data_IF_018153677042
#
_entry.id   IF_018153677042
#
_cell.length_a   1.000
_cell.length_b   1.000
_cell.length_c   1.000
_cell.angle_alpha   90.00
_cell.angle_beta   90.00
_cell.angle_gamma   90.00
#
_symmetry.space_group_name_H-M   'P 1'
#
loop_
_entity.id
_entity.type
_entity.pdbx_description
1 polymer ?
#
# COMPACT_ATOMS: atom_id res chain seq x y z
N UNK A 1 -23.92 -28.06 -12.89
CA UNK A 1 -23.70 -26.90 -11.65
C UNK A 1 -22.96 -25.79 -12.47
N UNK A 2 -23.05 -24.95 -12.40
CA UNK A 2 -22.40 -24.01 -12.69
C UNK A 2 -22.04 -23.28 -11.50
N UNK A 3 -20.44 -22.95 -11.74
CA UNK A 3 -19.52 -22.41 -10.65
C UNK A 3 -20.07 -20.61 -10.39
N UNK A 4 -20.45 -20.37 -9.77
CA UNK A 4 -20.33 -19.10 -9.36
C UNK A 4 -19.50 -18.11 -9.60
N UNK A 5 -18.82 -17.84 -10.55
CA UNK A 5 -18.13 -16.99 -10.71
C UNK A 5 -18.22 -15.79 -9.86
N UNK A 6 -16.64 -15.98 -8.71
CA UNK A 6 -16.54 -14.85 -7.86
C UNK A 6 -16.00 -13.09 -8.44
N UNK A 7 -17.00 -12.56 -8.88
CA UNK A 7 -16.83 -11.42 -10.00
C UNK A 7 -15.64 -10.77 -8.61
N UNK A 8 -14.68 -10.26 -9.59
CA UNK A 8 -13.48 -9.51 -8.92
C UNK A 8 -13.77 -8.07 -8.74
N UNK A 9 -13.50 -7.36 -7.06
CA UNK A 9 -14.04 -5.77 -6.84
C UNK A 9 -12.35 -5.28 -6.82
N UNK A 10 -11.58 -5.89 -7.77
CA UNK A 10 -10.08 -5.15 -7.25
C UNK A 10 -10.20 -3.64 -8.42
N UNK A 11 -10.75 -3.82 -9.47
CA UNK A 11 -10.62 -2.57 -10.77
C UNK A 11 -11.64 -1.47 -9.51
N UNK A 12 -12.58 -1.48 -9.14
CA UNK A 12 -13.16 -0.68 -8.34
C UNK A 12 -12.74 -0.66 -7.46
N UNK A 13 -12.54 -1.62 -6.33
CA UNK A 13 -11.50 -0.55 -5.13
C UNK A 13 -10.42 -0.10 -5.88
N UNK A 14 -9.33 0.15 -6.93
CA UNK A 14 -8.26 0.58 -7.29
C UNK A 14 -9.21 2.19 -7.68
N UNK A 15 -10.19 2.42 -8.30
CA UNK A 15 -10.60 3.18 -8.84
C UNK A 15 -11.26 4.17 -7.46
N UNK A 16 -11.85 3.56 -6.83
CA UNK A 16 -12.23 4.27 -5.26
C UNK A 16 -10.75 5.19 -4.86
N UNK A 17 -9.87 4.66 -4.50
CA UNK A 17 -8.55 4.14 -4.05
C UNK A 17 -8.03 5.91 -4.85
N UNK A 18 -7.88 5.65 -6.05
CA UNK A 18 -7.10 6.94 -6.88
C UNK A 18 -7.84 7.57 -6.77
N UNK A 19 -9.56 7.97 -6.77
CA UNK A 19 -10.35 9.20 -6.16
C UNK A 19 -10.33 9.85 -5.04
N UNK A 20 -10.13 8.81 -4.25
CA UNK A 20 -10.04 9.83 -2.37
C UNK A 20 -8.74 10.15 -2.74
N UNK A 21 -7.35 9.62 -3.23
CA UNK A 21 -5.97 10.68 -3.46
C UNK A 21 -5.64 11.69 -4.22
N UNK A 22 -6.81 11.62 -5.54
CA UNK A 22 -6.87 12.76 -5.99
C UNK A 22 -7.48 13.71 -5.32
N UNK A 23 -8.12 13.63 -4.35
CA UNK A 23 -8.59 14.89 -3.33
C UNK A 23 -7.26 15.66 -3.05
N UNK A 24 -7.18 16.88 -2.83
CA UNK A 24 -6.18 17.58 -1.83
C UNK A 24 -6.60 17.78 -0.76
N UNK A 25 -6.11 16.88 0.31
CA UNK A 25 -6.61 17.15 1.92
C UNK A 25 -5.63 18.32 2.23
N UNK A 26 -5.96 19.69 2.85
CA UNK A 26 -5.53 20.50 3.81
C UNK A 26 -5.15 20.00 5.07
N UNK A 27 -5.71 19.11 5.75
CA UNK A 27 -5.39 18.65 6.87
C UNK A 27 -4.83 17.21 7.19
N UNK A 28 -4.23 17.01 7.97
CA UNK A 28 -3.31 15.77 7.72
C UNK A 28 -3.86 14.74 8.44
N UNK A 29 -5.20 15.10 9.23
CA UNK A 29 -5.59 13.40 9.33
C UNK A 29 -6.35 12.58 7.99
N UNK A 30 -7.51 13.79 7.43
CA UNK A 30 -8.01 12.78 6.22
C UNK A 30 -6.78 12.33 5.32
N UNK A 31 -5.71 13.00 4.74
CA UNK A 31 -4.71 12.61 3.94
C UNK A 31 -4.22 11.43 4.56
N UNK A 32 -3.90 11.37 6.07
CA UNK A 32 -2.92 9.95 6.15
C UNK A 32 -4.22 8.89 6.10
N UNK A 33 -5.98 8.76 6.13
CA UNK A 33 -6.65 8.19 6.09
C UNK A 33 -6.30 7.75 4.35
N UNK A 34 -6.34 8.58 3.73
CA UNK A 34 -6.66 8.56 2.09
C UNK A 34 -4.86 7.88 1.69
N UNK A 35 -4.47 8.17 2.70
CA UNK A 35 -3.01 7.54 1.74
C UNK A 35 -2.67 5.82 2.07
N UNK A 36 -3.38 5.79 3.44
CA UNK A 36 -3.01 4.24 4.02
C UNK A 36 -4.02 4.13 3.61
N UNK A 37 -5.36 4.31 3.44
CA UNK A 37 -6.49 3.31 2.73
C UNK A 37 -6.33 2.64 1.28
N UNK A 38 -5.58 3.53 0.61
CA UNK A 38 -5.24 3.25 -0.96
C UNK A 38 -4.10 2.06 -0.94
N UNK A 39 -2.96 2.38 0.46
CA UNK A 39 -2.29 1.14 0.19
C UNK A 39 -2.94 0.07 0.84
N UNK A 40 -3.82 -0.25 1.65
CA UNK A 40 -4.11 -1.10 1.86
C UNK A 40 -5.35 -2.08 0.99
N UNK A 41 -5.74 -0.99 0.06
CA UNK A 41 -6.39 -1.59 -1.21
C UNK A 41 -5.30 -2.14 -2.14
N UNK A 42 -4.17 -1.47 -2.30
CA UNK A 42 -2.98 -2.23 -3.23
C UNK A 42 -2.69 -3.35 -2.75
N UNK A 43 -2.17 -3.56 -1.14
CA UNK A 43 -1.81 -5.13 -0.81
C UNK A 43 -3.04 -5.65 -1.17
N UNK A 44 -4.10 -5.30 -0.98
CA UNK A 44 -5.45 -6.78 -1.20
C UNK A 44 -5.59 -6.65 -2.48
N UNK A 45 -5.21 -6.00 -3.48
CA UNK A 45 -5.13 -6.23 -4.93
C UNK A 45 -4.07 -6.89 -5.41
N UNK A 46 -2.92 -6.75 -4.64
CA UNK A 46 -1.76 -7.63 -4.26
C UNK A 46 -1.74 -9.41 -4.06
N UNK A 47 -2.78 -9.72 -2.70
CA UNK A 47 -2.66 -10.87 -2.21
C UNK A 47 -4.14 -11.33 -3.13
N UNK A 48 -4.67 -10.59 -3.84
CA UNK A 48 -5.80 -11.37 -4.62
C UNK A 48 -5.47 -12.78 -5.26
N UNK A 49 -5.98 -13.92 -4.69
CA UNK A 49 -5.93 -14.66 -5.45
C UNK A 49 -6.52 -15.12 -6.78
N UNK A 50 -7.35 -14.55 -7.44
CA UNK A 50 -7.74 -14.53 -8.82
C UNK A 50 -6.56 -13.61 -9.66
N UNK A 51 -5.63 -12.60 -9.04
CA UNK A 51 -4.48 -11.87 -10.07
C UNK A 51 -3.44 -12.80 -9.99
N UNK A 52 -2.70 -13.98 -8.46
CA UNK A 52 -1.46 -14.68 -8.35
C UNK A 52 -2.15 -16.13 -9.11
N UNK A 53 -3.06 -16.60 -9.48
CA UNK A 53 -3.32 -17.84 -10.27
C UNK A 53 -2.75 -17.93 -11.30
N UNK A 54 -1.44 -18.02 -11.58
CA UNK A 54 -0.64 -19.12 -12.98
C UNK A 54 -1.06 -20.43 -12.34
N UNK A 55 -1.68 -20.90 -11.36
CA UNK A 55 -1.20 -22.43 -10.87
C UNK A 55 -2.65 -23.23 -11.40
N UNK A 56 -2.78 -24.54 -12.05
CA UNK A 56 -3.71 -25.36 -12.45
C UNK A 56 -4.61 -25.04 -12.90
N UNK A 57 -5.29 -24.98 -13.85
CA UNK A 57 -6.58 -25.17 -14.59
C UNK A 57 -7.53 -24.38 -14.35
N UNK A 58 -7.56 -23.00 -14.09
CA UNK A 58 -8.89 -22.36 -14.23
C UNK A 58 -8.54 -20.99 -14.96
N UNK A 59 -9.42 -21.05 -16.06
CA UNK A 59 -9.49 -20.08 -16.92
C UNK A 59 -9.68 -18.58 -16.39
N UNK A 60 -8.05 -18.36 -16.76
CA UNK A 60 -7.77 -17.44 -16.41
C UNK A 60 -8.92 -16.11 -17.21
N UNK A 61 -9.36 -15.06 -17.17
CA UNK A 61 -10.19 -13.94 -17.35
C UNK A 61 -8.88 -13.07 -17.87
N UNK A 62 -7.86 -13.58 -18.79
CA UNK A 62 -6.54 -12.26 -19.23
C UNK A 62 -7.22 -11.09 -19.04
N UNK A 63 -7.89 -10.34 -20.07
CA UNK A 63 -8.50 -8.85 -20.26
C UNK A 63 -9.07 -8.43 -19.04
N UNK A 64 -9.20 -9.36 -17.83
CA UNK A 64 -9.63 -8.52 -16.55
C UNK A 64 -8.00 -8.24 -15.89
N UNK A 65 -7.65 -9.38 -15.71
CA UNK A 65 -5.66 -9.18 -14.93
C UNK A 65 -5.05 -7.75 -15.95
N UNK A 66 -5.08 -7.55 -17.57
CA UNK A 66 -4.83 -6.23 -18.00
C UNK A 66 -5.62 -5.17 -17.23
N UNK A 67 -6.63 -5.10 -17.42
CA UNK A 67 -7.44 -4.20 -16.58
C UNK A 67 -6.89 -3.12 -15.39
N UNK A 68 -6.41 -4.64 -14.16
CA UNK A 68 -5.98 -4.02 -12.83
C UNK A 68 -4.59 -3.55 -13.05
N UNK A 69 -3.67 -4.49 -13.61
CA UNK A 69 -2.62 -3.81 -13.87
C UNK A 69 -2.25 -2.20 -14.51
N UNK A 70 -2.93 -2.32 -15.70
CA UNK A 70 -2.99 -0.80 -16.13
C UNK A 70 -4.10 0.27 -15.07
N UNK A 71 -4.79 -0.12 -14.28
CA UNK A 71 -4.90 0.74 -13.54
C UNK A 71 -4.65 0.89 -12.20
N UNK A 72 -3.63 0.06 -11.55
CA UNK A 72 -2.65 -0.28 -10.21
C UNK A 72 -1.42 0.08 -10.61
N UNK A 73 -1.38 0.66 -11.75
CA UNK A 73 -0.07 1.60 -11.90
C UNK A 73 -0.04 3.03 -11.19
N UNK A 74 -0.88 3.24 -12.03
CA UNK A 74 -0.96 4.97 -11.25
C UNK A 74 -2.18 5.06 -10.02
N UNK A 75 -2.32 4.26 -9.13
CA UNK A 75 -2.39 3.99 -8.05
C UNK A 75 -1.12 3.97 -7.47
N UNK A 76 -0.19 3.30 -7.87
CA UNK A 76 1.49 3.08 -6.75
C UNK A 76 1.67 4.55 -6.72
N UNK A 77 1.77 5.46 -8.36
CA UNK A 77 2.17 6.39 -8.07
C UNK A 77 1.86 7.62 -7.63
N UNK A 78 0.51 7.43 -7.48
CA UNK A 78 -0.93 8.42 -6.20
C UNK A 78 -0.16 8.13 -4.86
N UNK A 79 0.05 6.91 -4.38
CA UNK A 79 0.19 6.77 -3.14
C UNK A 79 1.43 7.31 -2.71
N UNK A 80 2.64 7.41 -3.53
CA UNK A 80 3.74 7.72 -3.18
C UNK A 80 3.68 9.06 -3.11
N UNK A 81 2.90 9.71 -4.14
CA UNK A 81 2.91 11.45 -3.79
C UNK A 81 2.09 11.54 -2.66
N UNK A 82 0.98 10.84 -2.25
CA UNK A 82 0.00 11.14 -1.11
C UNK A 82 0.61 11.54 0.08
N UNK A 83 1.66 10.26 0.30
CA UNK A 83 2.76 9.82 1.27
C UNK A 83 3.62 11.11 1.52
N UNK A 84 4.24 11.83 0.49
CA UNK A 84 5.22 12.95 0.48
C UNK A 84 4.15 13.93 1.46
N UNK A 85 3.21 14.34 0.73
CA UNK A 85 1.97 15.44 0.85
C UNK A 85 1.62 15.34 2.46
N UNK A 86 1.54 13.90 3.01
CA UNK A 86 1.14 13.70 4.11
C UNK A 86 2.43 13.71 5.11
N UNK A 87 3.44 13.83 4.67
CA UNK A 87 5.04 14.00 5.49
C UNK A 87 5.14 15.38 5.61
N UNK A 88 4.58 16.39 4.79
CA UNK A 88 4.59 18.08 4.81
C UNK A 88 3.23 18.05 5.74
N UNK A 89 1.84 17.43 5.78
CA UNK A 89 0.89 17.55 6.79
C UNK A 89 1.44 17.65 8.05
N UNK A 90 2.62 16.63 8.46
CA UNK A 90 2.44 16.06 9.70
C UNK A 90 3.60 16.93 10.29
N UNK A 91 4.60 17.48 9.47
CA UNK A 91 5.25 18.47 9.74
C UNK A 91 5.03 19.49 10.34
N UNK A 92 3.91 20.32 9.52
CA UNK A 92 3.31 21.30 9.90
C UNK A 92 2.29 21.32 11.41
N UNK A 93 1.49 20.12 11.17
CA UNK A 93 0.82 19.80 12.51
C UNK A 93 1.97 19.80 14.07
N UNK A 94 2.97 19.17 13.61
CA UNK A 94 3.81 18.90 14.65
C UNK A 94 4.72 20.32 15.51
N UNK A 95 4.48 21.35 14.10
CA UNK A 95 5.21 22.91 14.66
C UNK A 95 3.71 23.40 15.33
N UNK A 96 2.97 23.12 14.50
CA UNK A 96 1.30 24.09 15.53
C UNK A 96 1.46 23.62 16.82
N UNK A 97 1.57 22.63 16.51
CA UNK A 97 1.38 21.31 18.16
C UNK A 97 2.52 22.32 19.30
N UNK A 98 3.65 22.21 18.53
CA UNK A 98 4.99 22.91 20.02
C UNK A 98 4.59 24.05 20.31
N UNK A 99 4.35 24.94 19.30
CA UNK A 99 4.00 26.22 19.30
C UNK A 99 2.52 26.65 20.28
N UNK A 100 1.89 25.79 20.23
CA UNK A 100 0.39 26.10 21.12
C UNK A 100 0.52 25.09 22.58
N UNK A 101 1.81 24.22 22.92
CA UNK A 101 2.14 23.56 24.26
C UNK A 101 1.40 22.39 24.05
N UNK A 102 0.66 21.99 23.09
CA UNK A 102 -0.54 20.91 23.31
C UNK A 102 0.43 19.46 22.99
N UNK A 103 -0.48 18.77 23.51
CA UNK A 103 0.12 17.26 23.48
C UNK A 103 -0.79 16.94 21.89
N UNK A 104 -0.25 15.79 21.15
CA UNK A 104 -0.98 15.01 20.36
C UNK A 104 -1.18 13.72 20.35
N UNK A 105 -2.24 13.17 20.03
CA UNK A 105 -3.10 11.73 20.72
C UNK A 105 -2.59 10.70 19.64
N UNK A 106 -2.30 10.02 19.52
CA UNK A 106 -1.90 8.86 18.53
C UNK A 106 -3.02 7.61 18.81
N UNK A 107 -3.42 7.51 17.52
CA UNK A 107 -4.79 6.60 17.56
C UNK A 107 -4.58 6.09 15.92
N UNK A 108 -3.99 4.49 16.02
CA UNK A 108 -4.41 3.59 14.77
C UNK A 108 -5.30 3.67 14.26
N UNK A 109 -6.44 3.54 15.15
CA UNK A 109 -7.69 2.86 14.53
C UNK A 109 -8.59 4.50 13.54
N UNK A 110 -8.19 5.81 14.33
CA UNK A 110 -7.82 6.77 13.12
C UNK A 110 -7.23 6.90 11.95
N UNK A 111 -6.05 6.45 11.90
CA UNK A 111 -5.25 6.41 10.91
C UNK A 111 -5.41 5.10 9.66
N UNK A 112 -6.50 4.82 9.75
CA UNK A 112 -6.60 3.03 9.37
C UNK A 112 -6.48 1.94 9.60
N UNK A 113 -6.21 2.08 11.14
CA UNK A 113 -5.78 0.56 11.61
C UNK A 113 -4.72 -0.01 11.07
N UNK A 114 -4.85 -1.08 11.49
CA UNK A 114 -3.68 -2.35 10.64
C UNK A 114 -4.54 -3.09 9.96
N UNK A 115 -3.67 -3.31 8.55
CA UNK A 115 -4.31 -4.19 7.31
C UNK A 115 -3.37 -5.31 6.96
N UNK A 116 -3.87 -6.19 6.10
CA UNK A 116 -3.36 -7.49 5.80
C UNK A 116 -2.86 -8.30 6.89
N UNK A 117 -1.65 -8.79 7.03
CA UNK A 117 -1.28 -9.62 8.04
C UNK A 117 -1.50 -9.18 9.59
N UNK A 118 -1.04 -7.62 9.67
CA UNK A 118 -0.89 -7.46 11.00
C UNK A 118 -2.45 -7.12 11.29
N UNK A 119 -3.56 -6.63 10.75
CA UNK A 119 -4.60 -6.76 10.81
C UNK A 119 -5.71 -8.13 11.46
N UNK A 120 -5.01 -9.10 11.43
CA UNK A 120 -5.95 -10.54 11.77
C UNK A 120 -5.81 -10.77 13.00
N UNK A 121 -5.23 -9.96 14.07
CA UNK A 121 -5.65 -9.83 15.79
C UNK A 121 -4.31 -11.00 16.30
N UNK A 122 -3.78 -10.97 15.35
CA UNK A 122 -2.69 -12.20 15.73
C UNK A 122 -1.35 -10.98 16.48
N UNK A 123 -1.05 -9.64 16.14
CA UNK A 123 -0.06 -8.89 16.66
C UNK A 123 -0.91 -7.87 17.40
N UNK A 124 -1.39 -7.51 18.50
CA UNK A 124 -1.96 -6.66 19.55
C UNK A 124 -1.08 -5.78 19.94
N UNK A 125 0.15 -5.85 19.80
CA UNK A 125 1.22 -4.20 20.07
C UNK A 125 0.52 -3.00 19.21
N UNK A 126 -0.19 -3.05 17.82
CA UNK A 126 -0.46 -1.68 17.81
C UNK A 126 -1.91 -1.03 18.41
N UNK A 127 -2.43 -1.52 19.08
CA UNK A 127 -3.56 -1.19 19.65
C UNK A 127 -3.60 -0.70 21.06
N UNK A 128 -1.90 -1.19 21.48
CA UNK A 128 -1.44 -0.16 22.75
C UNK A 128 -1.16 1.18 23.09
N UNK A 129 -1.05 1.35 21.50
CA UNK A 129 -1.05 2.76 20.89
C UNK A 129 -1.84 3.74 21.17
N UNK A 130 -3.37 2.87 21.17
CA UNK A 130 -4.22 3.72 20.35
C UNK A 130 -4.78 4.85 21.54
N UNK A 131 -5.09 6.03 21.66
CA UNK A 131 -5.54 6.81 22.58
C UNK A 131 -4.40 7.82 23.30
N UNK A 132 -3.28 7.30 23.56
CA UNK A 132 -1.81 7.59 24.17
C UNK A 132 -1.88 9.05 23.34
N UNK A 133 -1.51 9.77 24.51
CA UNK A 133 -1.13 11.66 24.49
C UNK A 133 0.47 11.19 24.45
N UNK A 134 0.93 12.27 23.38
CA UNK A 134 2.46 12.21 23.43
C UNK A 134 3.15 13.31 22.86
N UNK A 135 4.14 13.34 23.17
CA UNK A 135 4.75 14.96 22.80
C UNK A 135 4.74 14.63 21.52
N UNK A 136 4.94 16.56 20.55
CA UNK A 136 4.66 16.23 19.30
C UNK A 136 5.44 15.63 18.35
N UNK A 137 7.33 15.89 18.76
CA UNK A 137 7.82 15.15 18.16
C UNK A 137 7.67 13.54 18.44
N UNK A 138 7.47 13.19 19.35
CA UNK A 138 7.14 11.71 19.69
C UNK A 138 5.84 11.16 19.03
N UNK A 139 4.80 11.66 18.36
CA UNK A 139 3.47 11.76 17.82
C UNK A 139 4.29 11.71 16.24
N UNK A 140 5.09 12.60 15.80
CA UNK A 140 5.90 12.96 14.41
C UNK A 140 6.51 11.47 14.02
N UNK A 141 7.33 11.15 15.20
CA UNK A 141 8.26 10.01 14.92
C UNK A 141 7.45 8.84 14.74
N UNK A 142 6.34 8.32 15.76
CA UNK A 142 5.19 7.37 15.78
C UNK A 142 4.47 7.05 14.05
N UNK A 143 4.12 8.31 13.86
CA UNK A 143 3.39 8.61 12.31
C UNK A 143 4.42 7.92 10.90
N UNK A 144 5.79 8.98 11.46
CA UNK A 144 6.22 8.16 10.41
C UNK A 144 6.96 7.05 10.20
N UNK A 145 6.99 6.19 11.67
CA UNK A 145 7.24 4.80 11.35
C UNK A 145 5.93 4.29 11.41
N UNK A 146 4.94 4.47 11.66
CA UNK A 146 4.15 3.56 10.63
C UNK A 146 3.51 4.10 9.18
N UNK A 147 4.07 5.14 8.76
CA UNK A 147 3.84 5.28 6.94
C UNK A 147 4.93 4.18 6.51
N UNK A 148 6.31 4.65 7.22
CA UNK A 148 7.99 3.57 6.88
C UNK A 148 6.96 2.35 6.53
N UNK A 149 6.44 1.55 7.69
CA UNK A 149 5.74 0.37 8.18
C UNK A 149 4.73 -0.13 6.88
N UNK A 150 4.25 0.80 6.11
CA UNK A 150 3.36 0.49 4.69
C UNK A 150 4.24 0.45 3.58
N UNK A 151 5.33 1.21 3.54
CA UNK A 151 6.03 0.98 2.47
C UNK A 151 7.23 0.82 2.49
N UNK A 152 7.59 -0.37 3.83
CA UNK A 152 9.26 -1.01 3.40
C UNK A 152 8.50 -2.56 4.25
N UNK A 153 7.35 -2.86 4.66
CA UNK A 153 6.91 -3.77 5.03
C UNK A 153 7.20 -3.87 6.51
N UNK A 154 7.33 -5.36 7.41
CA UNK A 154 7.49 -5.30 8.79
C UNK A 154 7.85 -6.30 9.06
N UNK A 155 9.14 -6.73 9.78
CA UNK A 155 9.40 -8.47 9.92
C UNK A 155 8.97 -8.06 11.72
N UNK A 156 8.78 -9.94 11.68
CA UNK A 156 7.55 -9.71 12.97
C UNK A 156 7.59 -10.92 14.21
N UNK A 157 8.56 -11.02 15.07
CA UNK A 157 9.00 -11.88 15.47
C UNK A 157 7.33 -12.81 16.06
N UNK A 158 6.69 -13.77 15.95
CA UNK A 158 6.19 -14.72 16.17
C UNK A 158 6.36 -15.88 16.96
N UNK A 159 6.37 -15.54 18.56
CA UNK A 159 6.31 -17.00 19.39
C UNK A 159 5.26 -17.95 18.98
N UNK A 160 5.92 -19.43 18.70
CA UNK A 160 5.60 -20.42 18.47
C UNK A 160 4.89 -21.24 20.17
N UNK A 161 4.01 -22.64 19.95
CA UNK A 161 3.89 -22.76 21.27
C UNK A 161 5.00 -23.86 21.70
N UNK A 162 5.40 -24.17 20.59
CA UNK A 162 7.07 -25.24 21.33
C UNK A 162 8.03 -24.25 21.97
N UNK A 163 7.81 -23.08 22.29
CA UNK A 163 9.52 -22.21 22.21
C UNK A 163 10.27 -21.32 21.37
N UNK A 164 9.86 -22.13 20.26
CA UNK A 164 10.51 -21.72 19.10
C UNK A 164 9.97 -20.02 18.45
N UNK A 165 10.87 -19.09 17.92
CA UNK A 165 10.28 -17.89 17.07
C UNK A 165 10.60 -18.32 15.67
N UNK A 166 9.09 -17.76 14.78
CA UNK A 166 9.60 -17.86 13.96
C UNK A 166 9.34 -16.41 13.22
N UNK A 167 10.30 -15.91 12.30
CA UNK A 167 10.17 -14.36 11.67
C UNK A 167 8.71 -14.46 10.67
N UNK A 168 8.03 -13.67 10.48
CA UNK A 168 7.06 -13.46 9.31
C UNK A 168 7.44 -11.71 9.04
N UNK A 169 7.74 -12.19 7.99
CA UNK A 169 7.65 -10.82 6.91
C UNK A 169 6.19 -9.97 6.50
N UNK A 170 5.53 -9.05 6.57
CA UNK A 170 4.77 -8.08 6.20
C UNK A 170 5.10 -8.07 5.01
N UNK A 171 4.43 -7.93 3.70
CA UNK A 171 5.25 -6.71 2.67
C UNK A 171 4.48 -5.41 2.81
N UNK A 172 5.30 -4.58 2.22
CA UNK A 172 4.83 -3.12 2.47
C UNK A 172 4.90 -3.15 0.54
N UNK A 173 4.70 -1.81 0.05
CA UNK A 173 4.80 -1.57 -1.24
C UNK A 173 5.91 -1.53 -2.30
N UNK A 174 6.96 -1.76 -0.95
CA UNK A 174 8.40 -1.77 -1.82
C UNK A 174 8.38 -3.47 -2.12
N UNK A 175 8.29 -4.70 -0.79
CA UNK A 175 7.94 -6.04 -1.56
C UNK A 175 7.46 -6.18 -2.73
N UNK A 176 6.48 -5.40 -2.85
CA UNK A 176 5.51 -5.52 -4.49
C UNK A 176 5.73 -4.92 -5.16
N UNK A 177 6.43 -3.95 -5.26
CA UNK A 177 7.34 -3.32 -6.62
C UNK A 177 8.68 -4.40 -7.29
N UNK A 178 8.99 -4.88 -6.10
CA UNK A 178 9.99 -6.10 -6.61
C UNK A 178 9.28 -7.48 -7.32
N UNK A 179 8.94 -7.82 -6.38
CA UNK A 179 7.57 -8.80 -7.01
C UNK A 179 6.78 -8.83 -8.44
N UNK A 180 6.52 -7.52 -8.53
CA UNK A 180 6.39 -6.88 -9.87
C UNK A 180 6.90 -7.11 -11.02
N UNK A 181 8.28 -6.33 -10.25
CA UNK A 181 9.30 -6.47 -11.25
C UNK A 181 9.75 -7.55 -11.40
N UNK A 182 10.49 -8.05 -11.11
CA UNK A 182 10.68 -9.96 -11.15
C UNK A 182 10.02 -10.66 -11.85
N UNK A 183 8.25 -10.46 -11.97
CA UNK A 183 7.46 -10.89 -12.90
C UNK A 183 7.21 -10.41 -14.20
N UNK A 184 7.46 -9.18 -14.16
CA UNK A 184 8.37 -8.38 -15.79
C UNK A 184 9.30 -8.93 -16.16
N UNK A 185 10.47 -8.89 -15.55
CA UNK A 185 11.54 -9.59 -16.06
C UNK A 185 11.90 -10.63 -16.39
N UNK A 186 10.81 -11.85 -15.74
CA UNK A 186 10.89 -13.20 -15.92
C UNK A 186 10.22 -13.32 -17.53
N UNK A 187 9.56 -12.31 -17.77
CA UNK A 187 8.62 -12.64 -19.46
C UNK A 187 7.26 -13.09 -19.04
N UNK A 188 7.15 -13.18 -17.59
CA UNK A 188 5.15 -13.58 -17.00
C UNK A 188 4.31 -12.53 -17.73
N UNK A 189 4.30 -11.52 -17.68
CA UNK A 189 3.97 -10.09 -18.29
C UNK A 189 3.73 -9.80 -19.57
N UNK A 190 4.38 -10.89 -20.74
CA UNK A 190 4.64 -10.66 -21.83
C UNK A 190 3.50 -11.06 -22.51
N UNK A 191 3.12 -11.71 -21.99
CA UNK A 191 1.23 -12.02 -22.21
C UNK A 191 -0.07 -10.91 -22.16
N UNK A 192 0.94 -10.31 -21.09
CA UNK A 192 0.07 -9.11 -21.32
C UNK A 192 0.34 -7.71 -22.59
N UNK A 193 1.10 -8.08 -22.93
CA UNK A 193 1.23 -7.12 -23.95
C UNK A 193 0.77 -6.98 -25.52
N UNK A 194 0.96 -8.23 -25.43
CA UNK A 194 0.40 -8.75 -27.10
C UNK A 194 -1.08 -9.38 -27.02
N UNK A 195 -1.86 -8.78 -26.11
CA UNK A 195 -3.02 -8.48 -26.22
C UNK A 195 -4.00 -7.45 -26.58
N UNK A 196 -2.95 -6.30 -26.87
CA UNK A 196 -3.64 -5.26 -28.08
C UNK A 196 -4.42 -4.49 -27.28
N UNK A 197 -4.17 -4.46 -26.18
CA UNK A 197 -5.57 -3.60 -25.26
C UNK A 197 -4.22 -2.49 -24.86
N UNK A 198 -2.90 -1.73 -25.24
CA UNK A 198 -2.17 -0.94 -25.25
C UNK A 198 -2.49 -0.46 -26.92
N UNK A 199 -2.74 1.18 -27.17
CA UNK A 199 -2.68 1.36 -28.38
C UNK A 199 -1.22 1.17 -28.56
N UNK A 200 -0.51 0.60 -29.93
CA UNK A 200 0.59 0.71 -30.63
C UNK A 200 1.14 2.04 -30.93
N UNK A 201 0.76 3.41 -30.16
CA UNK A 201 1.71 4.73 -30.37
C UNK A 201 1.46 5.14 -29.04
N UNK A 202 1.32 4.53 -28.00
CA UNK A 202 1.94 5.14 -26.81
C UNK A 202 2.74 3.94 -25.90
N UNK A 203 3.72 3.88 -25.99
CA UNK A 203 4.98 3.54 -25.30
C UNK A 203 4.87 3.78 -23.91
N UNK A 204 4.17 3.53 -22.73
CA UNK A 204 4.78 3.53 -21.69
C UNK A 204 5.22 2.33 -21.39
N UNK A 205 6.45 2.67 -22.02
CA UNK A 205 7.18 1.09 -21.64
C UNK A 205 7.00 1.21 -20.32
N UNK A 206 6.68 -0.40 -19.60
CA UNK A 206 6.72 -0.51 -18.69
C UNK A 206 7.31 -1.23 -17.39
N UNK A 207 8.64 -1.31 -18.17
CA UNK A 207 10.32 -1.18 -17.71
C UNK A 207 10.28 0.21 -17.10
N UNK A 208 10.42 0.89 -17.58
CA UNK A 208 10.45 2.74 -17.40
C UNK A 208 9.25 3.12 -15.97
N UNK A 209 8.49 2.68 -16.80
CA UNK A 209 7.30 2.91 -15.59
C UNK A 209 7.51 2.05 -13.97
N UNK A 210 7.98 0.77 -14.00
CA UNK A 210 8.68 0.59 -12.52
C UNK A 210 9.87 1.39 -12.51
N UNK A 211 11.40 1.49 -13.12
CA UNK A 211 12.20 2.37 -12.81
C UNK A 211 12.30 3.65 -12.03
N UNK A 212 10.90 4.50 -12.86
CA UNK A 212 10.36 5.64 -12.08
C UNK A 212 9.58 5.32 -10.76
N UNK A 213 8.92 4.48 -10.26
CA UNK A 213 8.29 4.25 -9.32
C UNK A 213 9.37 3.81 -8.22
N UNK A 214 9.99 3.14 -8.51
CA UNK A 214 11.15 2.58 -7.95
C UNK A 214 12.05 3.85 -7.35
N UNK A 215 12.74 4.96 -8.48
CA UNK A 215 13.12 6.06 -8.27
C UNK A 215 12.27 7.01 -6.78
N UNK A 216 11.07 6.93 -7.11
CA UNK A 216 9.97 7.83 -6.23
C UNK A 216 10.15 7.10 -5.02
N UNK A 217 10.22 5.58 -4.95
CA UNK A 217 9.78 5.39 -3.35
C UNK A 217 11.44 5.31 -2.88
N UNK A 218 12.77 5.82 -3.19
CA UNK A 218 13.44 6.07 -2.72
C UNK A 218 13.67 7.56 -2.73
N UNK A 219 12.85 7.96 -3.11
CA UNK A 219 13.33 9.37 -2.97
C UNK A 219 11.82 10.14 -1.92
N UNK A 220 11.23 8.96 -1.45
CA UNK A 220 10.30 8.96 -0.33
C UNK A 220 10.78 9.22 1.27
N UNK A 221 11.02 10.70 1.33
CA UNK A 221 11.37 11.18 2.87
C UNK A 221 10.70 11.34 3.66
N UNK A 222 10.08 9.53 4.05
CA UNK A 222 9.34 9.83 5.25
C UNK A 222 10.66 9.15 6.18
N UNK A 223 11.84 9.25 6.00
CA UNK A 223 12.92 9.29 6.99
C UNK A 223 13.27 10.27 8.07
#
# INVERSE_FOLDING_TARGET
MMKAGFACTCVDDILRATKALSLRHSEWLPAVKAARGASAIAYRVLECPLLQTNSAGGVVDLDHIDQVIVVFCPLFLLIIRAYNHVAVLIDIETSSAQEHGRQSRFDLDSYGGLWGSLGNGRIRCGNYYNGLPMDPQQWRQSLRTLLKSDIHGLDLTKRGNEGNSYIYHHNGLWDFLQEMKSRLLAGNLTILLDSGVVPHNSEVDTQQLVEVVEQFLKDLVIA
#
